data_IF_691639099335
#
_entry.id   IF_691639099335
#
_cell.length_a   1.000
_cell.length_b   1.000
_cell.length_c   1.000
_cell.angle_alpha   90.00
_cell.angle_beta   90.00
_cell.angle_gamma   90.00
#
_symmetry.space_group_name_H-M   'P 1'
#
loop_
_entity.id
_entity.type
_entity.pdbx_description
1 polymer ?
#
# COMPACT_ATOMS: atom_id res chain seq x y z
N UNK A 1 10.69 -20.56 13.61
CA UNK A 1 9.24 -19.92 13.38
C UNK A 1 9.30 -18.49 13.75
N UNK A 2 9.32 -17.76 14.74
CA UNK A 2 9.25 -16.70 15.15
C UNK A 2 9.66 -16.12 14.65
N UNK A 3 11.24 -16.06 14.49
CA UNK A 3 12.20 -15.16 13.44
C UNK A 3 12.04 -14.52 12.29
N UNK A 4 11.97 -15.83 11.45
CA UNK A 4 10.55 -15.89 10.47
C UNK A 4 9.37 -14.84 10.06
N UNK A 5 8.59 -14.92 10.77
CA UNK A 5 7.40 -14.10 11.07
C UNK A 5 7.79 -12.41 11.50
N UNK A 6 8.41 -12.60 12.10
CA UNK A 6 9.13 -11.32 12.96
C UNK A 6 9.50 -10.49 11.71
N UNK A 7 10.31 -10.96 10.78
CA UNK A 7 10.58 -10.46 9.65
C UNK A 7 10.07 -10.09 8.91
N UNK A 8 9.10 -11.00 8.57
CA UNK A 8 7.92 -10.87 7.29
C UNK A 8 7.11 -9.67 7.83
N UNK A 9 6.62 -9.51 9.21
CA UNK A 9 6.16 -8.46 9.77
C UNK A 9 6.74 -7.07 9.33
N UNK A 10 8.26 -6.91 9.62
CA UNK A 10 8.86 -5.56 9.33
C UNK A 10 8.63 -5.58 7.97
N UNK A 11 9.53 -6.77 6.86
CA UNK A 11 8.81 -6.00 5.85
C UNK A 11 7.53 -5.45 4.86
N UNK A 12 6.88 -6.44 5.70
CA UNK A 12 5.26 -5.99 5.13
C UNK A 12 5.03 -4.42 5.83
N UNK A 13 5.49 -4.03 7.51
CA UNK A 13 4.95 -3.01 7.60
C UNK A 13 6.05 -1.95 6.73
N UNK A 14 7.25 -2.32 6.04
CA UNK A 14 7.55 -1.36 5.32
C UNK A 14 7.12 -1.21 4.20
N UNK A 15 6.26 -2.08 3.30
CA UNK A 15 5.51 -2.18 2.71
C UNK A 15 4.33 -1.15 2.79
N UNK A 16 3.63 -1.28 4.21
CA UNK A 16 2.29 -0.24 4.16
C UNK A 16 3.26 1.23 4.21
N UNK A 17 4.15 1.54 4.60
CA UNK A 17 4.90 2.81 4.67
C UNK A 17 5.00 3.30 3.72
N UNK A 18 5.53 2.38 2.64
CA UNK A 18 5.84 2.95 1.66
C UNK A 18 4.78 3.16 0.90
N UNK A 19 3.65 2.56 0.58
CA UNK A 19 2.07 2.77 0.25
C UNK A 19 2.05 4.13 0.98
N UNK A 20 2.30 4.36 2.36
CA UNK A 20 1.21 5.16 2.82
C UNK A 20 1.98 6.81 2.14
N UNK A 21 3.45 7.03 1.89
CA UNK A 21 4.43 7.68 1.06
C UNK A 21 3.59 8.03 -0.64
N UNK A 22 3.80 6.98 -0.94
CA UNK A 22 2.74 7.27 -2.36
C UNK A 22 1.62 7.93 -2.45
N UNK A 23 1.05 7.44 -1.82
CA UNK A 23 -0.35 7.85 -1.59
C UNK A 23 -0.18 9.70 -1.25
N UNK A 24 0.63 10.18 -0.05
CA UNK A 24 0.98 11.63 -0.14
C UNK A 24 1.19 12.06 -1.17
N UNK A 25 2.27 11.37 -2.28
CA UNK A 25 2.33 12.01 -3.41
C UNK A 25 1.47 12.00 -4.40
N UNK A 26 0.18 11.46 -4.57
CA UNK A 26 -0.30 11.23 -5.29
C UNK A 26 -1.59 12.48 -5.18
N UNK A 27 -1.70 12.78 -3.39
CA UNK A 27 -2.49 13.69 -3.29
C UNK A 27 -1.88 15.12 -3.23
N UNK A 28 -0.58 15.27 -3.24
CA UNK A 28 0.46 16.31 -3.53
C UNK A 28 0.12 16.98 -5.07
N UNK A 29 0.32 15.21 -6.11
CA UNK A 29 -0.01 16.31 -7.52
C UNK A 29 -1.16 16.40 -8.15
N UNK A 30 -2.23 15.95 -7.15
CA UNK A 30 -3.77 15.99 -7.94
C UNK A 30 -3.94 17.19 -7.01
N UNK A 31 -3.35 17.41 -6.20
CA UNK A 31 -3.60 19.30 -5.43
C UNK A 31 -2.87 20.30 -6.34
N UNK A 32 -1.87 19.75 -7.01
CA UNK A 32 -1.18 20.90 -8.11
C UNK A 32 -1.83 20.98 -9.54
N UNK A 33 -2.38 19.81 -10.18
CA UNK A 33 -2.77 19.96 -11.13
C UNK A 33 -3.91 20.30 -10.85
N UNK A 34 -4.82 20.66 -9.82
CA UNK A 34 -6.12 21.38 -9.08
C UNK A 34 -5.83 22.93 -9.56
N UNK A 35 -4.64 23.00 -9.01
CA UNK A 35 -4.21 24.56 -8.96
C UNK A 35 -3.47 24.76 -10.45
N UNK A 36 -3.55 24.30 -11.59
CA UNK A 36 -2.84 24.46 -12.80
C UNK A 36 -1.99 25.03 -12.25
N UNK A 37 -0.89 24.41 -11.53
CA UNK A 37 0.56 24.64 -11.24
C UNK A 37 1.29 24.58 -12.76
N UNK A 38 2.10 25.62 -13.25
CA UNK A 38 3.15 25.47 -14.38
C UNK A 38 3.42 24.52 -14.61
N UNK A 39 4.55 23.72 -13.23
CA UNK A 39 5.61 23.10 -13.02
C UNK A 39 4.56 21.57 -12.79
N UNK A 40 4.01 21.01 -13.37
CA UNK A 40 2.98 19.77 -12.53
C UNK A 40 3.72 18.60 -13.21
N UNK A 41 5.12 18.29 -12.28
CA UNK A 41 5.61 16.93 -12.40
C UNK A 41 6.04 15.98 -10.89
N UNK A 42 6.24 14.67 -10.97
CA UNK A 42 5.97 13.57 -9.64
C UNK A 42 7.38 14.10 -8.76
N UNK A 43 8.32 14.91 -9.23
CA UNK A 43 9.26 15.25 -8.51
C UNK A 43 8.89 16.64 -7.71
N UNK A 44 7.88 17.55 -8.19
CA UNK A 44 8.07 18.82 -7.54
C UNK A 44 6.69 18.14 -6.67
N UNK A 45 5.71 17.37 -6.60
CA UNK A 45 4.77 16.36 -6.34
C UNK A 45 5.81 16.34 -4.93
N UNK A 46 6.74 15.75 -5.26
CA UNK A 46 7.35 14.45 -3.80
C UNK A 46 7.88 15.80 -3.20
N UNK A 47 8.21 16.88 -3.59
CA UNK A 47 8.73 18.04 -2.92
C UNK A 47 8.05 18.31 -1.26
N UNK A 48 8.61 18.20 -0.54
CA UNK A 48 8.04 18.84 0.75
C UNK A 48 7.11 20.13 0.91
N UNK A 49 7.85 21.08 0.21
CA UNK A 49 7.09 21.93 0.43
C UNK A 49 5.83 21.82 -0.70
N UNK A 50 5.39 21.67 -1.52
CA UNK A 50 4.24 20.81 -2.08
C UNK A 50 3.64 20.18 -1.13
N UNK A 51 3.92 19.12 -0.88
CA UNK A 51 2.86 18.75 0.56
C UNK A 51 2.88 19.22 1.73
N UNK A 52 3.29 19.96 1.64
CA UNK A 52 2.94 20.98 2.79
C UNK A 52 1.73 22.09 2.56
N UNK A 53 2.26 22.60 1.31
CA UNK A 53 0.61 23.41 0.83
C UNK A 53 -0.60 22.63 0.57
N UNK A 54 -0.57 21.43 0.27
CA UNK A 54 -1.47 20.11 -0.17
C UNK A 54 -2.27 19.81 1.37
N UNK A 55 -0.94 19.92 2.42
CA UNK A 55 -1.99 19.76 4.07
C UNK A 55 -2.82 20.47 4.46
N UNK A 56 -2.05 21.89 3.82
CA UNK A 56 -2.84 23.47 4.75
C UNK A 56 -4.07 23.57 3.92
N UNK A 57 -3.96 23.38 2.82
CA UNK A 57 -5.42 22.81 1.83
C UNK A 57 -6.64 22.30 2.48
N UNK A 58 -6.08 21.49 3.26
CA UNK A 58 -7.14 20.21 3.57
C UNK A 58 -7.36 18.98 2.83
N UNK A 59 -6.61 19.05 1.53
CA UNK A 59 -6.53 17.49 0.61
C UNK A 59 -6.06 16.77 1.68
N UNK A 60 -5.14 16.46 2.10
CA UNK A 60 -4.36 15.88 3.16
C UNK A 60 -4.75 16.19 4.68
N UNK A 61 -6.13 14.82 4.55
CA UNK A 61 -6.27 14.82 6.01
C UNK A 61 -5.94 14.08 6.87
N UNK A 62 -4.72 13.77 7.90
CA UNK A 62 -4.95 13.30 8.77
C UNK A 62 -5.58 12.48 9.00
N UNK A 63 -6.87 12.44 9.57
CA UNK A 63 -8.05 11.35 9.92
C UNK A 63 -8.16 10.66 8.82
N UNK A 64 -8.69 10.72 7.90
CA UNK A 64 -8.92 9.89 6.62
C UNK A 64 -7.75 8.71 6.47
N UNK A 65 -6.72 9.24 6.26
CA UNK A 65 -5.57 8.16 5.99
C UNK A 65 -4.57 7.73 6.95
N UNK A 66 -5.30 8.02 8.55
CA UNK A 66 -4.78 7.45 9.69
C UNK A 66 -5.90 5.89 9.63
N UNK A 67 -7.45 6.25 9.35
CA UNK A 67 -8.11 5.48 9.12
C UNK A 67 -7.61 4.35 8.21
N UNK A 68 -7.37 4.61 7.05
CA UNK A 68 -6.41 3.49 6.16
C UNK A 68 -5.69 3.04 6.46
N UNK A 69 -4.68 3.68 6.94
CA UNK A 69 -3.12 3.07 7.57
C UNK A 69 -3.94 1.98 8.64
N UNK A 70 -4.46 2.17 9.67
CA UNK A 70 -5.11 1.13 10.60
C UNK A 70 -6.06 0.57 9.90
N UNK A 71 -6.86 0.51 9.29
CA UNK A 71 -7.30 -0.62 8.65
C UNK A 71 -6.60 -1.59 7.69
N UNK A 72 -5.42 -0.84 7.16
CA UNK A 72 -4.35 -2.23 6.73
C UNK A 72 -3.85 -2.76 7.15
N UNK A 73 -2.92 -2.33 8.86
CA UNK A 73 -2.64 -2.61 9.71
C UNK A 73 -3.45 -4.01 10.82
N UNK A 74 -4.90 -3.60 10.65
CA UNK A 74 -5.63 -4.21 11.62
C UNK A 74 -6.37 -5.49 10.33
N UNK A 75 -6.07 -5.21 9.08
CA UNK A 75 -6.47 -6.51 8.17
C UNK A 75 -5.47 -7.75 8.47
N UNK A 76 -4.21 -6.98 8.24
CA UNK A 76 -2.77 -7.90 8.58
C UNK A 76 -2.78 -8.41 9.60
N UNK A 77 -3.01 -7.98 10.50
CA UNK A 77 -3.20 -8.68 12.31
C UNK A 77 -4.13 -9.79 12.33
N UNK A 78 -5.16 -9.64 11.60
CA UNK A 78 -6.51 -10.12 11.75
C UNK A 78 -6.43 -11.14 11.28
N UNK A 79 -6.37 -11.15 9.92
CA UNK A 79 -5.76 -12.31 8.48
C UNK A 79 -4.66 -13.44 9.13
N UNK A 80 -3.31 -12.86 9.34
CA UNK A 80 -2.01 -13.20 9.85
C UNK A 80 -2.48 -14.35 11.11
N UNK A 81 -3.39 -13.82 12.13
CA UNK A 81 -3.77 -14.27 13.14
C UNK A 81 -4.50 -15.80 13.06
N UNK A 82 -5.54 -15.64 12.05
CA UNK A 82 -6.35 -16.58 11.76
C UNK A 82 -5.71 -17.62 10.74
N UNK A 83 -4.82 -17.12 10.04
CA UNK A 83 -3.71 -18.37 9.18
C UNK A 83 -3.21 -18.93 10.11
N UNK A 84 -2.64 -18.86 10.98
CA UNK A 84 -1.18 -18.88 12.08
C UNK A 84 -2.60 -20.06 12.86
N UNK A 85 -3.64 -19.91 13.22
CA UNK A 85 -4.40 -20.63 13.83
C UNK A 85 -5.16 -22.14 12.79
N UNK A 86 -4.94 -21.79 11.63
CA UNK A 86 -5.38 -22.87 10.33
C UNK A 86 -4.47 -23.22 10.54
N UNK A 87 -2.69 -22.69 9.81
CA UNK A 87 -1.68 -23.71 9.89
C UNK A 87 -1.32 -24.83 11.76
N UNK A 88 -1.71 -24.11 12.60
CA UNK A 88 -1.81 -25.21 13.73
C UNK A 88 -2.58 -26.35 13.75
N UNK A 89 -3.61 -25.98 13.46
CA UNK A 89 -4.63 -26.84 13.49
C UNK A 89 -4.72 -28.26 12.21
N UNK A 90 -3.82 -27.38 10.93
CA UNK A 90 -3.68 -28.78 9.77
C UNK A 90 -2.72 -29.36 10.48
N UNK A 91 -1.26 -28.33 11.34
CA UNK A 91 -0.18 -29.55 11.62
C UNK A 91 -0.63 -30.46 12.51
N UNK A 92 -1.59 -30.34 13.34
CA UNK A 92 -1.90 -31.02 14.42
C UNK A 92 -2.73 -32.55 13.88
N UNK A 93 -3.57 -31.59 13.21
CA UNK A 93 -4.24 -33.30 12.09
C UNK A 93 -3.11 -33.85 11.00
N UNK A 94 -1.90 -33.77 11.15
CA UNK A 94 -1.27 -34.30 10.41
C UNK A 94 -0.59 -33.84 8.52
N UNK A 95 -0.91 -32.70 8.60
CA UNK A 95 -1.08 -32.24 7.52
C UNK A 95 0.13 -31.05 7.48
N UNK A 96 0.19 -30.95 6.37
CA UNK A 96 1.85 -29.67 5.86
C UNK A 96 0.91 -28.57 5.71
N UNK A 97 1.35 -27.16 6.91
CA UNK A 97 0.93 -26.02 7.05
C UNK A 97 1.02 -25.19 5.90
N UNK A 98 1.25 -23.91 5.64
CA UNK A 98 1.36 -22.99 5.10
C UNK A 98 0.64 -21.99 4.82
N UNK A 99 -0.58 -22.04 5.04
CA UNK A 99 -1.71 -20.86 5.28
C UNK A 99 -0.84 -19.38 5.41
N UNK A 100 -0.10 -19.07 6.63
CA UNK A 100 0.47 -17.90 7.08
C UNK A 100 1.17 -17.40 6.19
N UNK A 101 1.73 -18.03 5.13
CA UNK A 101 3.15 -17.48 3.98
C UNK A 101 2.07 -17.39 2.52
N UNK A 102 0.98 -18.16 2.37
CA UNK A 102 0.00 -17.24 1.83
C UNK A 102 -0.63 -16.41 1.45
N UNK A 103 -0.83 -16.35 2.94
CA UNK A 103 -2.10 -15.03 3.56
C UNK A 103 -0.70 -13.87 3.41
N UNK A 104 0.24 -14.15 3.82
CA UNK A 104 1.45 -12.92 3.54
C UNK A 104 1.94 -12.56 2.30
N UNK A 105 1.65 -13.47 1.47
CA UNK A 105 2.11 -13.09 -0.03
C UNK A 105 1.16 -12.19 -0.64
N UNK A 106 -0.36 -12.88 -0.40
CA UNK A 106 -1.33 -11.92 -0.92
C UNK A 106 -1.47 -11.01 -0.37
N UNK A 107 -1.31 -10.37 1.12
CA UNK A 107 -1.59 -8.92 1.09
C UNK A 107 -0.11 -8.37 0.90
N UNK A 108 0.86 -8.34 0.61
CA UNK A 108 2.10 -7.84 0.58
C UNK A 108 2.04 -7.44 -1.20
N UNK A 109 1.04 -8.03 -1.95
CA UNK A 109 0.65 -8.05 -3.55
C UNK A 109 -0.40 -7.58 -3.93
N UNK A 110 -1.28 -6.63 -2.60
CA UNK A 110 -2.26 -5.84 -2.51
C UNK A 110 -1.81 -4.63 -2.12
N UNK A 111 -0.45 -4.26 -0.98
CA UNK A 111 0.21 -3.35 -0.46
C UNK A 111 1.02 -2.88 -2.30
N UNK A 112 1.76 -3.83 -2.96
CA UNK A 112 2.31 -3.74 -4.36
C UNK A 112 1.33 -2.92 -5.00
N UNK A 113 0.17 -3.16 -5.59
CA UNK A 113 -0.94 -2.74 -6.30
C UNK A 113 -1.58 -1.02 -5.41
N UNK A 114 -1.70 -1.15 -4.64
CA UNK A 114 -2.01 0.08 -4.29
C UNK A 114 -0.73 0.66 -4.43
N UNK A 115 0.20 0.79 -4.47
CA UNK A 115 1.63 1.46 -4.59
C UNK A 115 1.41 1.30 -6.20
N UNK A 116 1.58 1.00 -6.78
CA UNK A 116 1.56 0.89 -8.24
C UNK A 116 0.29 2.16 -8.85
N UNK A 117 -1.11 2.19 -8.01
CA UNK A 117 -2.27 2.82 -8.32
C UNK A 117 -1.78 4.59 -7.40
N UNK A 118 -1.03 4.28 -7.07
CA UNK A 118 -0.71 5.74 -6.11
C UNK A 118 0.38 6.45 -7.33
N UNK A 119 1.60 5.82 -7.75
CA UNK A 119 2.04 6.29 -8.64
C UNK A 119 1.54 6.48 -10.00
N UNK A 120 0.55 5.96 -10.32
CA UNK A 120 0.36 6.18 -12.02
C UNK A 120 -0.66 7.00 -11.96
N UNK A 121 -1.39 7.51 -10.35
CA UNK A 121 -2.10 9.00 -10.37
C UNK A 121 -1.01 10.20 -9.90
N UNK A 122 -0.07 9.83 -9.81
CA UNK A 122 1.22 10.93 -9.52
C UNK A 122 2.31 11.31 -10.99
N UNK A 123 1.66 10.79 -12.05
CA UNK A 123 2.03 11.30 -13.50
C UNK A 123 3.04 10.40 -13.75
N UNK A 124 3.81 9.75 -13.14
CA UNK A 124 4.19 8.61 -13.39
C UNK A 124 4.03 8.00 -15.13
N UNK A 125 4.49 7.90 -16.13
CA UNK A 125 3.77 7.59 -17.45
C UNK A 125 3.96 5.76 -17.43
N UNK A 126 5.31 5.57 -16.45
CA UNK A 126 6.09 3.94 -16.53
C UNK A 126 4.69 3.04 -16.00
N UNK A 127 3.99 4.08 -14.77
CA UNK A 127 3.43 3.08 -13.99
C UNK A 127 1.96 2.61 -14.45
N UNK A 128 1.81 3.93 -15.29
CA UNK A 128 0.36 4.02 -15.87
C UNK A 128 0.31 2.84 -16.84
N UNK A 129 1.00 2.80 -17.27
CA UNK A 129 1.64 1.46 -17.98
C UNK A 129 1.23 0.02 -17.44
N UNK A 130 2.17 -0.53 -16.34
CA UNK A 130 2.07 -1.12 -15.62
C UNK A 130 0.54 -1.65 -15.08
N UNK A 131 0.05 -0.42 -14.14
CA UNK A 131 -1.66 -0.43 -13.97
C UNK A 131 -2.40 -0.75 -14.93
N UNK A 132 -2.66 -0.33 -16.03
CA UNK A 132 -3.19 -0.66 -17.14
C UNK A 132 -3.41 -1.90 -17.45
N UNK A 133 -2.04 -2.67 -17.66
CA UNK A 133 -1.56 -3.99 -18.20
C UNK A 133 -2.47 -4.99 -16.75
N UNK A 134 -2.14 -4.47 -15.63
CA UNK A 134 -2.97 -4.94 -14.29
C UNK A 134 -4.36 -4.77 -14.34
N UNK A 135 -4.85 -4.08 -14.50
CA UNK A 135 -6.26 -3.78 -14.53
C UNK A 135 -7.21 -4.97 -16.12
N UNK A 136 -6.34 -4.84 -17.04
CA UNK A 136 -6.92 -5.47 -18.32
C UNK A 136 -6.70 -7.40 -18.07
N UNK A 137 -5.67 -7.45 -17.15
CA UNK A 137 -5.55 -8.92 -16.11
C UNK A 137 -6.94 -9.36 -15.25
N UNK A 138 -7.02 -8.36 -14.56
CA UNK A 138 -7.98 -8.71 -13.52
C UNK A 138 -9.79 -8.11 -14.72
N UNK A 139 -9.73 -7.67 -15.44
CA UNK A 139 -11.02 -7.86 -16.81
C UNK A 139 -11.47 -8.65 -17.75
N UNK A 140 -11.04 -9.68 -17.32
CA UNK A 140 -10.90 -10.97 -18.22
C UNK A 140 -11.78 -12.25 -17.44
#
# INVERSE_FOLDING_TARGET
MLQHHLKLISIFSLLVILDLVTKFISLSYGYMVTRQAEDTDFFNACRYTNLIEARKAGIIKSRIMKTQFVGKILTYVFVVATCLMVDKMVRESGGVGGFTTLAIGYLAMTELLSIVENLSESGVSSMQGLYDLIKKKKGN
#
